data_IF_508238659827
#
_entry.id   IF_508238659827
#
_cell.length_a   1.000
_cell.length_b   1.000
_cell.length_c   1.000
_cell.angle_alpha   90.00
_cell.angle_beta   90.00
_cell.angle_gamma   90.00
#
_symmetry.space_group_name_H-M   'P 1'
#
loop_
_entity.id
_entity.type
_entity.pdbx_description
1 polymer ?
#
# COMPACT_ATOMS: atom_id res chain seq x y z
N UNK A 1 -4.63 8.55 10.92
CA UNK A 1 -5.83 9.46 11.20
C UNK A 1 -5.13 10.86 11.40
N UNK A 2 -5.94 11.65 11.51
CA UNK A 2 -6.18 13.18 11.53
C UNK A 2 -7.59 13.70 12.36
N UNK A 3 -6.99 14.14 13.89
CA UNK A 3 -8.40 14.72 14.10
C UNK A 3 -8.34 16.74 14.82
N UNK A 4 -9.04 16.88 14.65
CA UNK A 4 -9.16 18.41 14.83
C UNK A 4 -10.05 18.67 15.31
N UNK A 5 -10.21 20.02 16.14
CA UNK A 5 -11.32 20.57 16.65
C UNK A 5 -11.56 22.02 16.23
N UNK A 6 -12.98 22.21 16.01
CA UNK A 6 -13.34 23.01 15.45
C UNK A 6 -13.92 24.36 16.42
N UNK A 7 -13.87 25.15 16.85
CA UNK A 7 -14.25 26.29 17.65
C UNK A 7 -14.96 27.50 17.24
N UNK A 8 -16.72 27.47 17.84
CA UNK A 8 -17.73 28.25 16.90
C UNK A 8 -17.61 29.47 18.08
N UNK A 9 -16.86 30.55 18.38
CA UNK A 9 -17.29 31.57 18.60
C UNK A 9 -18.43 32.79 18.16
N UNK A 10 -19.48 32.78 18.98
CA UNK A 10 -20.93 33.75 18.57
C UNK A 10 -20.26 35.08 19.28
N UNK A 11 -20.36 36.25 18.82
CA UNK A 11 -20.24 37.67 19.25
C UNK A 11 -21.88 38.12 19.25
N UNK A 12 -22.57 38.91 20.18
CA UNK A 12 -23.90 39.78 20.11
C UNK A 12 -23.67 41.04 19.94
N UNK A 13 -24.90 42.13 19.61
CA UNK A 13 -24.11 43.49 19.33
C UNK A 13 -23.56 43.88 20.38
N UNK A 14 -24.34 43.50 21.60
CA UNK A 14 -23.26 43.77 23.59
C UNK A 14 -22.30 43.64 23.49
N UNK A 15 -21.62 42.87 22.59
CA UNK A 15 -20.49 42.52 22.98
C UNK A 15 -20.01 41.00 23.54
N UNK A 16 -21.48 40.10 24.10
CA UNK A 16 -21.01 39.48 24.79
C UNK A 16 -20.58 37.89 24.22
N UNK A 17 -19.86 36.97 24.23
CA UNK A 17 -19.70 35.98 23.24
C UNK A 17 -20.26 34.89 24.21
N UNK A 18 -20.11 33.68 23.11
CA UNK A 18 -20.69 32.26 23.42
C UNK A 18 -19.85 31.49 23.18
N UNK A 19 -19.22 30.58 23.29
CA UNK A 19 -18.61 29.17 22.36
C UNK A 19 -19.16 27.57 22.72
N UNK A 20 -18.78 27.12 21.38
CA UNK A 20 -18.90 25.69 21.02
C UNK A 20 -18.13 25.01 20.45
N UNK A 21 -17.63 23.95 20.47
CA UNK A 21 -16.55 22.82 19.57
C UNK A 21 -17.41 22.26 19.24
N UNK A 22 -16.76 21.25 18.42
CA UNK A 22 -16.92 19.62 18.39
C UNK A 22 -15.70 19.43 17.67
N UNK A 23 -15.29 17.75 17.71
CA UNK A 23 -14.24 17.55 16.45
C UNK A 23 -14.65 16.57 15.14
N UNK A 24 -13.46 16.84 14.47
CA UNK A 24 -13.69 16.54 13.17
C UNK A 24 -12.81 15.04 12.86
N UNK A 25 -13.27 14.14 12.49
CA UNK A 25 -11.86 13.09 12.22
C UNK A 25 -11.93 12.53 11.36
N UNK A 26 -10.88 13.00 10.48
CA UNK A 26 -10.53 12.46 8.94
C UNK A 26 -10.02 10.96 8.55
N UNK A 27 -10.36 10.24 8.42
CA UNK A 27 -9.61 9.03 7.78
C UNK A 27 -9.31 8.61 6.72
N UNK A 28 -7.91 8.58 6.62
CA UNK A 28 -7.70 7.73 5.48
C UNK A 28 -6.99 6.65 5.44
N UNK A 29 -7.44 6.02 3.67
CA UNK A 29 -6.77 4.95 3.96
C UNK A 29 -5.91 4.47 2.89
N UNK A 30 -4.76 3.32 3.33
CA UNK A 30 -3.52 3.39 2.39
C UNK A 30 -4.33 2.79 0.72
N UNK A 31 -3.28 3.29 0.16
CA UNK A 31 -4.07 3.27 -1.33
C UNK A 31 -2.67 2.68 -2.58
N UNK A 32 -2.40 1.64 -3.24
CA UNK A 32 -1.98 1.25 -4.22
C UNK A 32 -2.23 1.46 -5.51
N UNK A 33 -0.91 2.41 -6.04
CA UNK A 33 -0.70 2.87 -7.64
C UNK A 33 -0.33 1.84 -8.29
N UNK A 34 -1.33 2.29 -9.49
CA UNK A 34 -1.49 0.81 -10.90
C UNK A 34 0.47 0.10 -10.73
N UNK A 35 0.01 -0.90 -10.83
CA UNK A 35 1.07 -1.89 -11.37
C UNK A 35 1.05 -1.86 -12.86
N UNK A 36 2.41 -1.46 -13.26
CA UNK A 36 1.73 -1.99 -14.90
C UNK A 36 1.38 -3.18 -15.22
N UNK A 37 0.26 -3.11 -16.47
CA UNK A 37 -0.52 -4.35 -16.15
C UNK A 37 0.03 -5.29 -17.12
N UNK A 38 -0.14 -6.64 -16.84
CA UNK A 38 0.58 -7.45 -18.08
C UNK A 38 1.92 -7.83 -18.49
N UNK A 39 2.38 -8.34 -17.74
CA UNK A 39 4.09 -9.16 -17.86
C UNK A 39 3.73 -10.46 -18.18
N UNK A 40 4.33 -11.06 -19.59
CA UNK A 40 4.57 -12.32 -19.77
C UNK A 40 5.93 -12.26 -19.03
N UNK A 41 6.02 -12.89 -17.92
CA UNK A 41 6.96 -13.46 -17.28
C UNK A 41 7.61 -14.71 -17.85
N UNK A 42 9.14 -14.60 -18.08
CA UNK A 42 9.97 -15.91 -19.42
C UNK A 42 10.20 -16.48 -18.13
N UNK A 43 10.10 -18.05 -18.09
CA UNK A 43 10.60 -18.68 -17.16
C UNK A 43 12.24 -18.91 -16.95
N UNK A 44 12.79 -18.89 -18.37
CA UNK A 44 14.21 -18.99 -18.52
C UNK A 44 14.84 -17.87 -18.26
N UNK A 45 14.28 -16.54 -17.92
CA UNK A 45 14.84 -15.06 -17.97
C UNK A 45 15.03 -14.94 -16.14
N UNK A 46 15.04 -16.21 -15.46
CA UNK A 46 14.97 -16.07 -14.17
C UNK A 46 13.89 -15.08 -13.24
N UNK A 47 14.47 -13.95 -12.16
CA UNK A 47 13.90 -12.87 -11.17
C UNK A 47 13.34 -11.87 -11.70
N UNK A 48 11.98 -11.51 -12.01
CA UNK A 48 11.84 -10.47 -13.11
C UNK A 48 11.27 -9.66 -12.29
N UNK A 49 11.29 -8.52 -12.27
CA UNK A 49 10.83 -7.22 -11.40
C UNK A 49 9.75 -6.52 -12.51
N UNK A 50 8.73 -6.35 -11.19
CA UNK A 50 7.55 -4.67 -11.48
C UNK A 50 8.05 -3.86 -10.36
N UNK A 51 6.78 -2.75 -10.65
CA UNK A 51 7.03 -1.79 -9.38
C UNK A 51 5.77 -1.24 -9.61
N UNK A 52 5.47 -0.58 -8.29
CA UNK A 52 4.28 0.18 -8.00
C UNK A 52 4.90 1.00 -6.56
N UNK A 53 3.12 1.90 -6.37
CA UNK A 53 3.45 3.12 -5.24
C UNK A 53 2.59 2.55 -4.02
N UNK A 54 2.87 2.40 -2.83
CA UNK A 54 2.03 2.80 -2.43
C UNK A 54 1.99 3.84 -1.28
N UNK A 55 0.79 4.74 -0.52
CA UNK A 55 0.66 5.60 0.10
C UNK A 55 -0.35 5.76 1.30
N UNK A 56 0.43 6.18 2.23
CA UNK A 56 -0.69 6.29 3.53
C UNK A 56 -0.56 7.86 4.34
N UNK A 57 -1.39 8.54 3.84
CA UNK A 57 -1.73 9.97 4.03
C UNK A 57 -1.44 10.04 5.62
N UNK A 58 -1.61 9.10 6.78
CA UNK A 58 -0.80 9.10 8.08
C UNK A 58 0.27 8.69 8.41
N UNK A 59 0.72 8.23 7.30
CA UNK A 59 2.55 7.66 7.31
C UNK A 59 2.20 6.56 8.34
N UNK A 60 1.08 5.71 8.28
CA UNK A 60 1.43 4.58 9.39
C UNK A 60 2.24 3.35 8.81
N UNK A 61 2.57 2.82 9.90
CA UNK A 61 3.19 1.34 9.28
C UNK A 61 2.11 0.33 8.39
N UNK A 62 2.54 -0.26 6.99
CA UNK A 62 2.00 -0.95 6.08
C UNK A 62 2.33 -2.40 6.00
N UNK A 63 1.38 -3.19 5.87
CA UNK A 63 1.63 -4.77 6.24
C UNK A 63 1.41 -5.06 4.24
N UNK A 64 2.10 -5.74 3.61
CA UNK A 64 1.84 -6.17 2.19
C UNK A 64 1.39 -8.14 1.90
N UNK A 65 0.49 -8.05 1.43
CA UNK A 65 0.24 -9.44 1.34
C UNK A 65 -0.01 -9.83 0.20
N UNK A 66 -0.30 -11.28 -0.49
CA UNK A 66 -0.62 -11.65 -1.55
C UNK A 66 -0.98 -12.85 -1.87
N UNK A 67 -1.35 -12.93 -3.03
CA UNK A 67 -1.82 -14.86 -3.03
C UNK A 67 -1.70 -14.77 -4.72
N UNK A 68 -1.51 -16.17 -5.12
CA UNK A 68 -1.70 -16.72 -6.63
C UNK A 68 -2.62 -17.45 -6.95
N UNK A 69 -3.43 -17.31 -7.75
CA UNK A 69 -4.27 -18.29 -8.45
C UNK A 69 -3.73 -19.57 -9.03
N UNK A 70 -2.51 -19.51 -9.46
CA UNK A 70 -1.84 -20.38 -10.14
C UNK A 70 -0.51 -20.68 -9.16
N UNK A 71 -0.60 -21.38 -8.13
CA UNK A 71 0.79 -21.59 -7.31
C UNK A 71 1.45 -22.71 -7.84
N UNK A 72 1.38 -23.66 -9.11
CA UNK A 72 2.26 -24.12 -9.89
C UNK A 72 3.17 -23.31 -10.57
N UNK A 73 2.84 -21.96 -11.12
CA UNK A 73 3.70 -21.10 -11.99
C UNK A 73 4.22 -19.68 -10.86
N UNK A 74 3.70 -19.62 -9.90
CA UNK A 74 4.19 -18.75 -8.99
C UNK A 74 4.30 -18.80 -7.60
N UNK A 75 4.62 -19.79 -6.98
CA UNK A 75 4.76 -20.60 -5.35
C UNK A 75 5.18 -19.46 -4.75
N UNK A 76 4.39 -19.94 -3.14
CA UNK A 76 4.71 -18.50 -2.15
C UNK A 76 6.07 -17.96 -2.15
N UNK A 77 6.86 -19.13 -2.43
CA UNK A 77 8.42 -18.32 -2.14
C UNK A 77 8.86 -17.69 -3.66
N UNK A 78 8.17 -18.02 -4.62
CA UNK A 78 8.51 -17.38 -5.89
C UNK A 78 8.72 -15.94 -5.93
N UNK A 79 7.55 -15.37 -4.80
CA UNK A 79 7.38 -13.67 -4.73
C UNK A 79 8.40 -13.16 -3.34
N UNK A 80 8.98 -11.75 -3.91
CA UNK A 80 9.41 -10.79 -3.07
C UNK A 80 9.17 -9.58 -3.13
N UNK A 81 9.27 -9.10 -2.24
CA UNK A 81 9.13 -7.48 -2.28
C UNK A 81 10.44 -6.83 -1.58
N UNK A 82 10.72 -5.62 -2.24
CA UNK A 82 11.95 -4.62 -1.55
C UNK A 82 11.86 -3.22 -1.89
N UNK A 83 11.54 -2.51 -1.16
CA UNK A 83 11.78 -0.67 -1.43
C UNK A 83 12.28 0.13 -0.49
N UNK A 84 11.48 0.91 -0.57
CA UNK A 84 12.31 2.02 0.68
C UNK A 84 11.36 1.40 1.75
N UNK A 85 11.46 1.51 3.09
CA UNK A 85 11.25 1.14 4.40
C UNK A 85 10.19 0.07 4.54
N UNK A 86 10.68 -0.63 3.36
CA UNK A 86 9.73 -2.14 3.03
C UNK A 86 11.41 -2.98 4.19
N UNK A 87 10.73 -3.90 4.86
CA UNK A 87 11.19 -5.20 5.39
C UNK A 87 10.75 -6.59 4.47
N UNK A 88 11.83 -6.29 3.70
CA UNK A 88 11.43 -8.26 2.96
C UNK A 88 11.32 -9.66 3.58
N UNK A 89 11.52 -9.17 5.08
CA UNK A 89 11.19 -10.95 6.00
C UNK A 89 10.17 -10.67 6.69
N UNK A 90 9.25 -9.57 6.59
CA UNK A 90 8.30 -9.55 7.30
C UNK A 90 6.84 -8.68 6.31
N UNK A 91 7.52 -8.43 5.32
CA UNK A 91 6.92 -7.82 4.20
C UNK A 91 6.31 -6.58 4.85
N UNK A 92 6.82 -5.70 5.25
CA UNK A 92 6.05 -4.42 6.08
C UNK A 92 6.85 -3.28 5.97
N UNK A 93 6.14 -2.17 5.67
CA UNK A 93 6.38 -1.07 4.89
C UNK A 93 6.46 -0.15 6.48
N UNK A 94 7.37 -0.07 6.46
CA UNK A 94 7.50 1.08 8.01
C UNK A 94 7.04 2.17 7.93
N UNK A 95 7.02 2.90 6.41
CA UNK A 95 6.17 4.68 6.55
C UNK A 95 5.92 4.66 5.04
N UNK A 96 4.73 5.05 4.50
CA UNK A 96 4.63 5.40 3.37
C UNK A 96 3.70 7.08 3.31
N UNK A 97 4.31 7.85 3.97
CA UNK A 97 3.53 9.43 3.79
C UNK A 97 2.96 9.97 2.36
N UNK A 98 4.04 9.71 1.36
CA UNK A 98 4.06 9.59 0.13
C UNK A 98 4.53 8.49 -1.09
N UNK A 99 4.26 8.63 -2.18
CA UNK A 99 4.32 7.98 -3.46
C UNK A 99 5.97 6.95 -2.58
N UNK A 100 5.76 5.86 -2.23
CA UNK A 100 6.48 5.03 -2.06
C UNK A 100 7.18 3.85 -2.81
N UNK A 101 8.11 3.68 -3.37
CA UNK A 101 8.16 2.66 -4.42
C UNK A 101 8.51 1.45 -4.10
N UNK A 102 7.78 0.44 -4.16
CA UNK A 102 7.81 -0.80 -4.15
C UNK A 102 8.15 -1.81 -5.23
N UNK A 103 8.91 -2.81 -5.06
CA UNK A 103 9.30 -3.52 -5.97
C UNK A 103 9.17 -4.80 -6.13
N UNK A 104 8.27 -5.56 -6.66
CA UNK A 104 7.85 -6.71 -6.78
C UNK A 104 9.26 -7.92 -7.72
N UNK A 105 9.24 -8.68 -6.76
CA UNK A 105 10.03 -9.74 -7.67
C UNK A 105 9.44 -10.78 -7.81
N UNK A 106 9.44 -11.58 -9.03
CA UNK A 106 8.78 -12.81 -9.54
C UNK A 106 9.74 -13.67 -9.81
N UNK A 107 9.67 -14.82 -9.30
CA UNK A 107 10.72 -15.98 -10.42
C UNK A 107 9.43 -17.30 -10.55
N UNK A 108 8.82 -17.27 -11.69
CA UNK A 108 8.49 -18.51 -12.10
C UNK A 108 9.40 -19.33 -12.02
N UNK A 109 8.15 -20.93 -11.58
CA UNK A 109 8.94 -21.84 -12.01
C UNK A 109 9.35 -22.32 -13.28
N UNK A 110 10.67 -22.93 -13.23
CA UNK A 110 11.46 -23.34 -14.39
C UNK A 110 10.32 -24.58 -15.46
N UNK A 111 10.13 -24.31 -16.31
CA UNK A 111 9.83 -25.28 -17.38
C UNK A 111 7.97 -25.44 -16.99
N UNK A 112 7.28 -24.91 -16.72
CA UNK A 112 6.15 -24.66 -16.91
C UNK A 112 5.90 -23.58 -17.13
N UNK A 113 4.51 -23.31 -17.98
CA UNK A 113 3.87 -22.31 -18.70
C UNK A 113 2.33 -22.59 -18.30
N UNK A 114 1.99 -21.27 -18.52
CA UNK A 114 0.45 -21.01 -18.42
C UNK A 114 0.10 -19.56 -18.12
N UNK A 115 -0.83 -19.43 -17.02
CA UNK A 115 -1.60 -18.38 -16.76
C UNK A 115 -1.79 -18.43 -15.24
N UNK A 116 -1.82 -17.00 -14.54
CA UNK A 116 -1.95 -17.34 -13.23
C UNK A 116 -1.68 -15.69 -12.62
N UNK A 117 -2.88 -14.70 -12.03
CA UNK A 117 -2.99 -13.72 -11.26
C UNK A 117 -2.13 -13.87 -9.86
N UNK A 118 -1.39 -12.57 -9.67
CA UNK A 118 -0.62 -12.20 -8.44
C UNK A 118 -1.45 -11.38 -7.88
N UNK A 119 -2.59 -11.51 -7.04
CA UNK A 119 -3.53 -10.41 -6.26
C UNK A 119 -2.37 -10.08 -4.63
N UNK A 120 -1.96 -8.55 -4.98
CA UNK A 120 -1.24 -7.50 -3.95
C UNK A 120 -2.33 -6.75 -3.15
N UNK A 121 -2.11 -7.06 -1.74
CA UNK A 121 -3.05 -6.19 -0.86
C UNK A 121 -2.26 -5.74 0.30
N UNK A 122 -2.39 -4.12 0.65
CA UNK A 122 -1.69 -3.94 1.68
C UNK A 122 -2.89 -3.30 2.42
N UNK A 123 -2.74 -3.39 4.30
CA UNK A 123 -3.04 -3.49 5.40
C UNK A 123 -2.85 -2.91 6.47
#
# INVERSE_FOLDING_TARGET
MGATTVSITVTDHGGMTASTSFSITVISTPSIGAISETTTFNEDAGAQALHFTVVDADGDSLTITYDSSNTNLFPSNAISFTGTNVNSSTNVISQASSDTWITITVTPTTNTSGSGEITVTIT
#
